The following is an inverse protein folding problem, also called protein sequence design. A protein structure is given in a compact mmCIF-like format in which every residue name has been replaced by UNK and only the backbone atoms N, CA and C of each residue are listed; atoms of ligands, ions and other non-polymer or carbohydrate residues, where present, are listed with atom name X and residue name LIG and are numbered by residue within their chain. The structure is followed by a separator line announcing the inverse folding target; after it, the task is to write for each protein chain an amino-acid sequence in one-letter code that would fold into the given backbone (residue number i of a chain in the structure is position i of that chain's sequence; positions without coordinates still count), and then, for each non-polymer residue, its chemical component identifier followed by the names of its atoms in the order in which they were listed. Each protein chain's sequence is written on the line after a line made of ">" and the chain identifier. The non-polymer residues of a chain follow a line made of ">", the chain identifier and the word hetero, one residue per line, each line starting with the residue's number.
data_IF_445282020519
#
_entry.id   IF_445282020519
#
_cell.length_a   1.000
_cell.length_b   1.000
_cell.length_c   1.000
_cell.angle_alpha   90.00
_cell.angle_beta   90.00
_cell.angle_gamma   90.00
#
_symmetry.space_group_name_H-M   'P 1'
#
loop_
_entity.id
_entity.type
_entity.pdbx_description
1 polymer ?
#
# COMPACT_ATOMS: atom_id res chain seq x y z
N UNK A 1 35.09 45.15 -11.90
CA UNK A 1 35.39 43.50 -12.52
C UNK A 1 34.35 42.86 -11.33
N UNK A 2 33.51 42.43 -11.46
CA UNK A 2 32.59 41.21 -11.71
C UNK A 2 33.31 39.67 -11.61
N UNK A 3 32.84 39.04 -10.09
CA UNK A 3 32.63 37.45 -10.09
C UNK A 3 32.39 37.21 -9.30
N UNK A 4 30.81 36.63 -9.82
CA UNK A 4 29.74 36.68 -8.36
C UNK A 4 30.27 34.70 -8.76
N UNK A 5 30.79 34.27 -8.24
CA UNK A 5 30.88 31.93 -8.17
C UNK A 5 29.59 31.83 -7.77
N UNK A 6 28.55 31.44 -8.25
CA UNK A 6 27.56 30.86 -7.87
C UNK A 6 27.75 29.45 -7.52
N UNK A 7 27.91 28.72 -6.39
CA UNK A 7 28.05 27.36 -6.34
C UNK A 7 26.88 26.44 -6.45
N UNK A 8 26.90 25.80 -7.41
CA UNK A 8 25.98 24.85 -7.66
C UNK A 8 25.83 23.69 -6.75
N UNK A 9 24.73 24.03 -5.76
CA UNK A 9 24.41 22.68 -4.92
C UNK A 9 23.89 21.54 -5.39
N UNK A 10 24.45 20.25 -5.48
CA UNK A 10 24.51 18.86 -6.00
C UNK A 10 23.13 18.87 -5.39
N UNK A 11 21.46 18.73 -6.43
CA UNK A 11 20.45 18.13 -6.06
C UNK A 11 20.41 16.74 -5.76
N UNK A 12 19.62 15.95 -4.28
CA UNK A 12 19.33 14.84 -4.11
C UNK A 12 18.97 13.66 -4.72
N UNK A 13 19.77 13.08 -5.05
CA UNK A 13 19.40 11.48 -6.50
C UNK A 13 17.81 10.82 -5.64
N UNK A 14 17.02 11.22 -6.59
CA UNK A 14 15.46 10.61 -7.00
C UNK A 14 15.76 9.05 -6.97
N UNK A 15 16.75 8.72 -5.92
CA UNK A 15 17.19 6.83 -6.20
C UNK A 15 16.88 6.20 -5.62
N UNK A 16 16.49 6.02 -4.70
CA UNK A 16 15.87 5.37 -2.93
C UNK A 16 14.46 4.93 -3.17
N UNK A 17 13.91 5.66 -3.59
CA UNK A 17 12.35 5.59 -2.93
C UNK A 17 11.67 4.93 -4.24
N UNK A 18 12.08 5.17 -5.75
CA UNK A 18 11.78 3.73 -6.81
C UNK A 18 12.11 2.08 -6.19
N UNK A 19 13.41 1.92 -5.76
CA UNK A 19 13.98 0.85 -5.09
C UNK A 19 13.21 0.34 -4.32
N UNK A 20 12.80 1.02 -3.06
CA UNK A 20 11.32 0.96 -2.17
C UNK A 20 10.73 0.38 -2.39
N UNK A 21 9.63 0.91 -3.45
CA UNK A 21 8.19 0.92 -4.11
C UNK A 21 8.34 -0.57 -5.06
N UNK A 22 9.21 -0.74 -5.39
CA UNK A 22 9.81 -1.89 -6.12
C UNK A 22 9.48 -3.28 -5.55
N UNK A 23 10.25 -3.04 -4.40
CA UNK A 23 10.65 -3.79 -3.22
C UNK A 23 9.09 -4.26 -2.74
N UNK A 24 8.28 -3.42 -2.33
CA UNK A 24 6.74 -3.75 -1.95
C UNK A 24 5.99 -3.87 -2.76
N UNK A 25 6.04 -3.73 -3.64
CA UNK A 25 5.25 -4.34 -4.82
C UNK A 25 5.44 -5.69 -4.96
N UNK A 26 6.27 -6.25 -4.88
CA UNK A 26 7.02 -7.77 -4.92
C UNK A 26 6.73 -8.40 -3.66
N UNK A 27 6.75 -7.88 -2.31
CA UNK A 27 5.97 -8.61 -1.21
C UNK A 27 4.58 -8.06 -1.57
N UNK A 28 3.88 -7.51 -2.01
CA UNK A 28 2.20 -7.14 -2.27
C UNK A 28 2.02 -8.49 -2.95
N UNK A 29 2.72 -8.92 -4.50
CA UNK A 29 2.11 -9.98 -5.34
C UNK A 29 2.44 -11.68 -4.70
N UNK A 30 3.65 -11.34 -3.51
CA UNK A 30 4.39 -12.69 -2.77
C UNK A 30 3.00 -12.87 -1.82
N UNK A 31 2.35 -11.69 -1.39
CA UNK A 31 1.81 -11.85 -0.49
C UNK A 31 0.20 -12.34 -1.08
N UNK A 32 -0.56 -11.80 -1.93
CA UNK A 32 -0.94 -12.37 -2.84
C UNK A 32 -1.28 -13.47 -3.33
N UNK A 33 -0.03 -14.60 -3.40
CA UNK A 33 0.24 -15.59 -3.77
C UNK A 33 0.05 -16.69 -2.45
N UNK A 34 0.35 -15.78 -1.28
CA UNK A 34 0.52 -16.65 -0.17
C UNK A 34 -1.20 -16.69 0.30
N UNK A 35 -1.92 -15.54 0.42
CA UNK A 35 -2.90 -15.45 0.49
C UNK A 35 -4.03 -16.68 -0.54
N UNK A 36 -3.54 -16.79 -1.64
CA UNK A 36 -4.29 -18.18 -2.48
C UNK A 36 -3.98 -19.11 -1.69
N UNK A 37 -2.59 -19.54 -1.33
CA UNK A 37 -2.83 -20.68 -0.58
C UNK A 37 -3.50 -20.70 1.00
N UNK A 38 -3.90 -20.04 1.56
CA UNK A 38 -4.31 -20.19 2.63
C UNK A 38 -6.07 -20.47 2.46
N UNK A 39 -6.34 -21.67 3.11
CA UNK A 39 -7.75 -22.47 2.74
C UNK A 39 -8.51 -21.77 4.14
N UNK A 40 -8.14 -21.14 5.26
CA UNK A 40 -8.69 -20.49 6.39
C UNK A 40 -9.10 -19.05 6.17
N UNK A 41 -10.51 -18.88 6.31
CA UNK A 41 -10.91 -17.02 6.01
C UNK A 41 -9.92 -16.63 7.09
N UNK A 42 -9.79 -17.01 8.08
CA UNK A 42 -9.17 -15.90 9.42
C UNK A 42 -7.60 -15.94 9.13
N UNK A 43 -6.81 -16.60 7.84
CA UNK A 43 -5.71 -16.28 7.71
C UNK A 43 -5.62 -15.60 6.15
N UNK A 44 -6.32 -16.06 5.35
CA UNK A 44 -7.03 -15.56 4.16
C UNK A 44 -6.84 -14.06 4.16
N UNK A 45 -8.10 -13.86 4.86
CA UNK A 45 -8.64 -12.40 5.38
C UNK A 45 -7.18 -11.44 5.18
N UNK A 46 -6.59 -11.41 6.77
CA UNK A 46 -5.34 -10.57 6.70
C UNK A 46 -4.34 -10.52 6.18
N UNK A 47 -3.99 -11.93 5.19
CA UNK A 47 -3.05 -11.84 3.98
C UNK A 47 -2.89 -10.88 3.26
N UNK A 48 -4.40 -11.29 2.22
CA UNK A 48 -5.05 -10.64 1.06
C UNK A 48 -4.90 -8.92 1.56
N UNK A 49 -5.28 -8.08 2.33
CA UNK A 49 -5.33 -7.41 3.19
C UNK A 49 -4.00 -6.74 3.33
N UNK A 50 -3.03 -7.24 3.95
CA UNK A 50 -1.86 -6.89 3.88
C UNK A 50 -1.11 -6.61 2.50
N UNK A 51 -1.11 -7.28 1.47
CA UNK A 51 -1.31 -7.29 0.05
C UNK A 51 -1.19 -6.02 -0.17
N UNK A 52 -2.60 -5.72 0.03
CA UNK A 52 -3.08 -4.93 -0.22
C UNK A 52 -2.19 -3.15 -0.10
N UNK A 53 -2.08 -3.43 1.56
CA UNK A 53 -1.65 -2.24 2.63
C UNK A 53 0.26 -2.26 1.67
N UNK A 54 0.80 -3.05 1.56
CA UNK A 54 1.91 -2.79 0.46
C UNK A 54 2.03 -2.58 -0.71
N UNK A 55 1.39 -2.66 -1.75
CA UNK A 55 1.05 -1.59 -2.46
C UNK A 55 0.86 -0.41 -2.52
N UNK A 56 -0.47 0.08 -1.25
CA UNK A 56 -0.80 1.13 -1.47
C UNK A 56 0.77 2.39 -0.45
N UNK A 57 1.56 0.90 0.71
CA UNK A 57 2.83 1.78 0.78
C UNK A 57 3.69 2.24 -0.65
N UNK A 58 3.61 1.59 -1.75
CA UNK A 58 4.50 1.45 -3.00
C UNK A 58 4.11 3.07 -3.25
N UNK A 59 2.74 3.33 -3.79
CA UNK A 59 2.32 4.30 -4.29
C UNK A 59 2.93 5.55 -3.65
N UNK A 60 2.48 5.48 -2.05
CA UNK A 60 3.17 6.35 -0.95
C UNK A 60 4.82 6.64 -0.65
N UNK A 61 4.92 5.99 -1.56
CA UNK A 61 7.12 5.86 -1.36
C UNK A 61 6.72 6.46 -2.25
N UNK A 62 6.41 6.20 -3.74
CA UNK A 62 7.03 7.13 -5.03
C UNK A 62 6.20 8.77 -4.71
N UNK A 63 5.08 8.52 -4.07
CA UNK A 63 4.17 10.07 -4.17
C UNK A 63 4.29 11.33 -3.35
N UNK A 64 4.64 10.45 -1.97
CA UNK A 64 4.55 11.61 -0.98
C UNK A 64 5.76 11.94 -0.46
N UNK A 65 5.67 13.38 -0.67
CA UNK A 65 6.65 14.25 -0.13
C UNK A 65 7.15 14.09 1.25
N UNK A 66 8.44 13.84 1.71
CA UNK A 66 9.00 13.56 3.22
C UNK A 66 8.73 14.52 4.34
N UNK A 67 7.81 15.18 4.38
CA UNK A 67 7.35 16.59 5.04
C UNK A 67 7.43 15.67 7.10
N UNK A 68 8.61 16.10 7.04
CA UNK A 68 8.86 16.00 9.17
C UNK A 68 7.27 16.69 9.79
N UNK A 69 6.73 15.53 9.81
CA UNK A 69 5.08 15.72 10.83
C UNK A 69 5.09 14.63 11.51
N UNK A 70 5.72 14.74 13.17
CA UNK A 70 5.30 14.22 14.82
C UNK A 70 3.75 14.72 14.53
N UNK A 71 3.59 12.95 14.76
CA UNK A 71 1.77 13.53 15.23
C UNK A 71 0.43 13.30 14.87
N UNK A 72 -0.09 12.06 13.32
CA UNK A 72 -0.54 10.73 13.59
C UNK A 72 -0.08 9.99 12.55
N UNK A 73 -0.44 8.58 12.95
CA UNK A 73 -0.90 7.45 12.33
C UNK A 73 -1.82 7.71 11.22
N UNK A 74 -1.82 8.56 10.56
CA UNK A 74 -2.90 8.80 9.04
C UNK A 74 -2.89 7.48 8.91
N UNK A 75 -4.28 7.00 8.99
CA UNK A 75 -4.34 5.72 8.15
C UNK A 75 -3.66 5.40 7.06
N UNK A 76 -3.04 4.84 6.65
CA UNK A 76 -2.05 4.65 5.49
C UNK A 76 -3.16 4.47 4.48
N UNK A 77 -4.20 4.38 4.29
CA UNK A 77 -5.53 4.58 3.34
C UNK A 77 -5.97 5.84 2.80
N UNK A 78 -6.28 6.55 4.38
CA UNK A 78 -6.40 8.49 4.18
C UNK A 78 -5.28 8.82 3.40
N UNK A 79 -4.25 8.62 3.85
CA UNK A 79 -3.01 8.74 2.58
C UNK A 79 -2.77 8.60 1.68
N UNK A 80 -3.04 8.05 1.61
CA UNK A 80 -3.70 7.15 -0.28
C UNK A 80 -4.39 8.13 -0.88
N UNK A 81 -5.46 8.11 0.08
CA UNK A 81 -6.79 9.07 -1.19
C UNK A 81 -6.43 10.28 -1.07
N UNK A 82 -5.51 10.86 -0.38
CA UNK A 82 -4.99 12.56 -0.73
C UNK A 82 -3.77 12.48 -1.53
N UNK A 83 -2.93 11.51 -1.14
CA UNK A 83 -1.72 11.38 -2.52
C UNK A 83 -2.05 11.05 -3.90
N UNK A 84 -3.18 10.02 -3.92
CA UNK A 84 -3.79 9.83 -5.47
C UNK A 84 -5.12 9.78 -5.27
N UNK A 85 -5.72 10.69 -5.54
CA UNK A 85 -7.32 10.62 -6.02
C UNK A 85 -7.99 9.95 -6.25
N UNK A 86 -7.02 9.14 -7.60
CA UNK A 86 -7.65 8.12 -8.11
C UNK A 86 -7.77 7.11 -7.66
N UNK A 87 -7.02 6.40 -6.74
CA UNK A 87 -7.15 5.58 -5.84
C UNK A 87 -8.18 5.81 -4.90
N UNK A 88 -8.70 7.15 -4.58
CA UNK A 88 -9.57 7.68 -3.27
C UNK A 88 -10.67 6.18 -2.95
N UNK A 89 -11.61 5.89 -4.32
CA UNK A 89 -12.62 4.65 -3.60
C UNK A 89 -12.09 3.77 -2.97
N UNK A 90 -10.48 2.72 -3.71
CA UNK A 90 -10.06 2.09 -2.79
C UNK A 90 -9.33 2.19 -1.77
N UNK A 91 -8.75 3.12 -1.09
CA UNK A 91 -8.54 3.71 0.30
C UNK A 91 -9.83 3.87 1.13
N UNK A 92 -11.14 4.25 0.51
CA UNK A 92 -12.15 4.67 1.51
C UNK A 92 -12.49 2.56 1.59
N UNK A 93 -12.51 1.78 0.27
CA UNK A 93 -12.59 0.21 0.68
C UNK A 93 -11.99 -0.27 1.79
N UNK A 94 -10.41 -0.41 1.48
CA UNK A 94 -9.79 -1.28 2.63
C UNK A 94 -9.83 -0.34 4.07
N UNK A 95 -9.92 1.08 4.02
CA UNK A 95 -10.34 1.59 5.57
C UNK A 95 -11.57 0.96 5.86
N UNK A 96 -12.60 0.58 5.32
CA UNK A 96 -14.04 0.09 5.44
C UNK A 96 -13.41 -1.92 6.31
N UNK A 97 -12.32 -2.24 5.39
CA UNK A 97 -12.35 -3.56 5.71
C UNK A 97 -11.58 -3.60 6.87
N UNK A 98 -10.94 -2.34 7.81
CA UNK A 98 -9.90 -3.05 8.81
C UNK A 98 -10.00 -3.29 9.83
N UNK A 99 -11.71 -3.14 10.18
CA UNK A 99 -11.80 -3.81 11.81
C UNK A 99 -12.42 -5.21 11.21
N UNK A 100 -12.75 -5.43 9.94
CA UNK A 100 -12.86 -7.31 9.80
C UNK A 100 -11.06 -7.87 9.93
N UNK A 101 -10.26 -7.32 9.43
CA UNK A 101 -9.33 -7.37 9.80
C UNK A 101 -8.95 -7.92 10.65
N UNK A 102 -9.40 -6.91 11.83
CA UNK A 102 -8.23 -6.96 13.05
C UNK A 102 -9.13 -7.77 14.13
N UNK A 103 -10.59 -8.25 13.59
CA UNK A 103 -11.60 -9.15 14.29
C UNK A 103 -10.87 -10.84 13.43
N UNK A 104 -10.31 -11.10 12.48
CA UNK A 104 -9.80 -11.85 11.67
C UNK A 104 -8.47 -12.20 12.42
N UNK A 105 -7.47 -11.10 12.96
CA UNK A 105 -6.20 -11.55 13.57
C UNK A 105 -6.62 -11.85 14.80
N UNK A 106 -7.46 -11.48 15.66
CA UNK A 106 -8.29 -11.91 17.27
C UNK A 106 -8.69 -13.41 16.85
N UNK A 107 -8.81 -14.03 15.85
CA UNK A 107 -9.45 -15.37 15.99
C UNK A 107 -10.98 -15.52 15.97
N UNK A 108 -11.72 -14.07 15.70
CA UNK A 108 -12.91 -13.87 15.61
C UNK A 108 -13.96 -14.73 14.87
N UNK A 109 -13.90 -16.25 14.58
CA UNK A 109 -14.44 -16.64 13.43
C UNK A 109 -15.80 -16.26 12.52
N UNK A 110 -16.76 -15.71 13.73
CA UNK A 110 -17.92 -15.70 13.38
C UNK A 110 -18.06 -14.39 12.43
N UNK A 111 -17.03 -13.96 11.93
CA UNK A 111 -16.92 -12.27 11.71
C UNK A 111 -16.70 -12.49 10.34
N UNK A 112 -16.22 -13.34 10.40
CA UNK A 112 -15.12 -13.02 8.33
C UNK A 112 -15.84 -14.91 7.94
N UNK A 113 -16.70 -14.43 7.24
CA UNK A 113 -16.33 -15.79 5.89
C UNK A 113 -15.82 -16.25 4.73
N UNK A 114 -16.04 -17.15 4.42
CA UNK A 114 -15.06 -17.44 3.30
C UNK A 114 -15.39 -16.57 2.10
N UNK A 115 -16.57 -16.52 2.07
CA UNK A 115 -17.20 -15.64 0.86
C UNK A 115 -16.71 -13.83 1.25
N UNK A 116 -16.32 -13.45 2.36
CA UNK A 116 -15.78 -12.08 2.47
C UNK A 116 -14.23 -11.83 2.22
N UNK A 117 -13.56 -13.33 2.96
CA UNK A 117 -11.80 -13.14 2.12
C UNK A 117 -12.20 -13.87 0.91
N UNK A 118 -12.57 -14.53 -0.10
CA UNK A 118 -12.49 -14.48 -1.52
C UNK A 118 -12.62 -13.15 -1.81
N UNK A 119 -13.83 -12.52 -1.37
CA UNK A 119 -14.24 -11.04 -1.89
C UNK A 119 -13.24 -10.11 -1.51
N UNK A 120 -12.51 -10.11 -0.50
CA UNK A 120 -11.38 -9.27 -0.19
C UNK A 120 -10.22 -9.71 -1.30
N UNK A 121 -9.61 -11.16 -1.11
CA UNK A 121 -8.59 -11.26 -2.09
C UNK A 121 -8.28 -10.85 -3.42
N UNK A 122 -9.82 -11.11 -4.13
CA UNK A 122 -10.18 -10.23 -6.01
C UNK A 122 -10.09 -8.90 -5.90
N UNK A 123 -9.99 -8.11 -5.00
CA UNK A 123 -10.37 -6.39 -4.48
C UNK A 123 -8.85 -6.73 -4.45
N UNK A 124 -8.01 -7.38 -3.44
CA UNK A 124 -6.71 -6.82 -3.47
C UNK A 124 -6.17 -7.18 -4.58
N UNK A 125 -6.27 -8.34 -5.61
CA UNK A 125 -5.76 -8.84 -6.86
C UNK A 125 -5.92 -7.56 -7.59
N UNK A 126 -7.16 -6.56 -7.70
CA UNK A 126 -7.33 -6.17 -8.55
C UNK A 126 -6.23 -5.02 -8.22
N UNK A 127 -6.53 -4.50 -7.07
CA UNK A 127 -5.82 -3.27 -5.95
C UNK A 127 -4.43 -3.28 -6.56
N UNK A 128 -3.46 -4.27 -6.40
CA UNK A 128 -2.19 -4.39 -6.61
C UNK A 128 -1.98 -4.43 -8.23
N UNK A 129 -3.10 -4.91 -9.15
CA UNK A 129 -2.92 -4.95 -10.59
C UNK A 129 -2.57 -3.51 -10.98
N UNK A 130 -3.66 -2.45 -10.47
CA UNK A 130 -3.74 -1.24 -10.79
C UNK A 130 -2.44 -0.82 -10.81
N UNK A 131 -1.99 -0.35 -8.97
CA UNK A 131 -1.21 0.31 -8.28
C UNK A 131 -0.03 -0.86 -9.39
N UNK A 132 0.13 -1.59 -9.42
CA UNK A 132 1.45 -2.31 -10.34
C UNK A 132 1.85 -1.49 -11.75
N UNK A 133 0.68 -1.43 -12.52
CA UNK A 133 1.01 -0.41 -13.64
C UNK A 133 0.77 1.06 -13.71
N UNK A 134 0.48 1.61 -12.54
CA UNK A 134 0.49 3.13 -12.59
C UNK A 134 2.17 3.17 -12.02
N UNK A 135 2.99 2.26 -11.44
CA UNK A 135 4.37 2.86 -10.91
C UNK A 135 5.08 2.35 -11.82
N UNK A 136 5.68 3.15 -12.54
CA UNK A 136 7.16 3.57 -13.78
C UNK A 136 7.95 2.86 -13.31
N UNK A 137 8.38 1.44 -14.41
CA UNK A 137 9.67 0.89 -14.04
C UNK A 137 10.93 1.55 -14.16
N UNK A 138 11.93 2.10 -13.56
CA UNK A 138 12.89 3.12 -14.31
C UNK A 138 13.64 2.33 -13.98
#
# INVERSE_FOLDING_TARGET
>A
MTVTTSARVPSPRAAPTSRAALGLLRQATDGLADAHRHTDPLLRYPAAYLAALRAAAAVLAVRATPQPRRGATRNAWQLLGEVAPELAEWAAFFAACSATRAAAEAGIARLVGQRDADDLLRQAEQFVGIVSESIPLR
#
